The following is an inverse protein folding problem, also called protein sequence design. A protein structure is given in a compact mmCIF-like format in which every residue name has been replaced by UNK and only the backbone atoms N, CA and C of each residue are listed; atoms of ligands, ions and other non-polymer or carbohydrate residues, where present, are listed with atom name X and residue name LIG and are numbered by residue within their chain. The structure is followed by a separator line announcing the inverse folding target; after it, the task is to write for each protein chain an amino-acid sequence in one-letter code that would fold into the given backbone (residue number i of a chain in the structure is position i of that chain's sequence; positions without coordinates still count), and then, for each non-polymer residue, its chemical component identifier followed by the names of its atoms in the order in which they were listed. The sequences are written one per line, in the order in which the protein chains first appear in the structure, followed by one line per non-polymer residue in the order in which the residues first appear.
data_IF_140523545276
#
_entry.id   IF_140523545276
#
_cell.length_a   1.000
_cell.length_b   1.000
_cell.length_c   1.000
_cell.angle_alpha   90.00
_cell.angle_beta   90.00
_cell.angle_gamma   90.00
#
_symmetry.space_group_name_H-M   'P 1'
#
loop_
_entity.id
_entity.type
_entity.pdbx_description
1 polymer ?
#
# COMPACT_ATOMS: atom_id res chain seq x y z
N UNK A 1 10.79 -12.02 2.34
CA UNK A 1 9.95 -11.88 1.71
C UNK A 1 9.42 -10.68 0.73
N UNK A 2 9.76 -10.56 -0.72
CA UNK A 2 9.22 -9.10 -0.62
C UNK A 2 7.50 -9.07 -0.86
N UNK A 3 7.48 -7.76 -0.34
CA UNK A 3 5.63 -7.50 -0.36
C UNK A 3 5.14 -8.20 -1.99
N UNK A 4 5.52 -8.03 -2.60
CA UNK A 4 4.73 -7.86 -4.48
C UNK A 4 5.35 -9.03 -4.55
N UNK A 5 6.23 -10.54 -3.84
CA UNK A 5 6.05 -11.52 -4.04
C UNK A 5 5.52 -12.21 -3.30
N UNK A 6 4.66 -11.76 -2.19
CA UNK A 6 3.57 -13.03 -1.53
C UNK A 6 2.43 -12.69 -2.80
N UNK A 7 2.34 -14.65 -2.67
CA UNK A 7 0.82 -15.04 -3.06
C UNK A 7 -0.13 -14.83 -2.18
N UNK A 8 -0.20 -14.43 -0.97
CA UNK A 8 -1.00 -14.16 -0.13
C UNK A 8 -1.54 -13.31 -0.14
N UNK A 9 -0.95 -12.22 -0.22
CA UNK A 9 -1.30 -10.73 -0.93
C UNK A 9 -2.44 -10.22 -1.84
N UNK A 10 -2.90 -9.10 -1.97
CA UNK A 10 -3.56 -8.52 -2.98
C UNK A 10 -3.01 -7.06 -3.23
N UNK A 11 -3.15 -6.72 -3.55
CA UNK A 11 -2.28 -5.53 -3.96
C UNK A 11 -3.38 -4.73 -5.42
N UNK A 12 -3.72 -3.28 -4.79
CA UNK A 12 -4.64 -2.49 -5.47
C UNK A 12 -4.40 -1.24 -5.49
N UNK A 13 -4.17 -0.53 -6.32
CA UNK A 13 -3.73 1.02 -6.50
C UNK A 13 -5.29 1.57 -7.68
N UNK A 14 -5.49 2.51 -6.69
CA UNK A 14 -6.45 3.55 -7.29
C UNK A 14 -6.23 4.68 -7.15
N UNK A 15 -6.56 5.15 -8.49
CA UNK A 15 -6.64 6.60 -8.50
C UNK A 15 -8.25 7.06 -8.13
N UNK A 16 -8.63 7.80 -7.50
CA UNK A 16 -9.57 8.52 -7.27
C UNK A 16 -10.12 9.74 -8.05
N UNK A 17 -11.02 9.21 -9.07
CA UNK A 17 -11.74 9.89 -9.94
C UNK A 17 -12.59 11.10 -9.74
N UNK A 18 -12.35 11.60 -8.63
CA UNK A 18 -13.60 12.41 -7.91
C UNK A 18 -13.23 13.33 -8.49
N UNK A 19 -11.96 14.17 -8.93
CA UNK A 19 -11.83 15.10 -9.23
C UNK A 19 -11.74 15.07 -10.54
N UNK A 20 -11.78 16.02 -11.98
CA UNK A 20 -11.72 16.07 -13.07
C UNK A 20 -10.40 15.39 -13.48
N UNK A 21 -10.34 15.28 -14.87
CA UNK A 21 -9.19 14.05 -15.27
C UNK A 21 -7.37 15.47 -15.79
N UNK A 22 -7.29 15.79 -14.28
CA UNK A 22 -6.22 16.33 -14.15
C UNK A 22 -5.26 14.90 -14.45
N UNK A 23 -4.57 14.86 -15.63
CA UNK A 23 -3.29 14.24 -15.78
C UNK A 23 -2.48 12.97 -15.04
N UNK A 24 -2.99 11.62 -15.90
CA UNK A 24 -2.84 10.74 -15.43
C UNK A 24 -1.31 10.69 -14.80
N UNK A 25 -1.12 11.05 -13.52
CA UNK A 25 0.03 11.38 -12.80
C UNK A 25 0.28 9.82 -12.73
N UNK A 26 2.11 9.20 -13.27
CA UNK A 26 2.45 8.03 -12.95
C UNK A 26 3.11 8.75 -12.41
N UNK A 27 3.32 8.32 -10.99
CA UNK A 27 3.99 9.26 -9.63
C UNK A 27 5.54 9.29 -9.11
N UNK A 28 5.82 8.29 -10.24
CA UNK A 28 7.40 7.66 -9.94
C UNK A 28 7.35 6.98 -8.33
N UNK A 29 6.90 7.76 -7.47
CA UNK A 29 6.80 7.83 -6.18
C UNK A 29 5.81 7.81 -5.29
N UNK A 30 4.74 7.11 -5.26
CA UNK A 30 3.49 7.95 -4.22
C UNK A 30 4.29 8.08 -2.98
N UNK A 31 4.55 8.71 -2.03
CA UNK A 31 4.90 9.01 -1.09
C UNK A 31 4.15 8.97 0.19
N UNK A 32 3.90 8.06 0.65
CA UNK A 32 3.15 7.41 1.62
C UNK A 32 3.28 8.69 2.94
N UNK A 33 1.76 8.83 3.07
CA UNK A 33 1.42 9.74 4.10
C UNK A 33 1.10 9.63 5.68
N UNK A 34 0.31 8.42 5.36
CA UNK A 34 -0.38 7.63 6.23
C UNK A 34 -1.32 6.30 5.67
N UNK A 35 -1.47 6.01 7.20
CA UNK A 35 -2.00 4.41 6.75
C UNK A 35 -2.92 4.28 7.48
N UNK A 36 -3.89 3.39 7.40
CA UNK A 36 -4.90 2.95 8.28
C UNK A 36 -5.03 1.25 8.08
N UNK A 37 -5.54 0.87 9.25
CA UNK A 37 -5.29 -0.61 9.39
C UNK A 37 -7.13 -1.18 9.19
N UNK A 38 -7.14 -2.01 8.60
CA UNK A 38 -8.96 -2.23 8.11
C UNK A 38 -9.24 -3.76 8.48
N UNK A 39 -9.62 -4.56 9.58
CA UNK A 39 -9.34 -6.17 9.73
C UNK A 39 -8.27 -6.61 8.92
N UNK A 40 -8.12 -7.06 7.62
CA UNK A 40 -7.70 -8.15 6.81
C UNK A 40 -7.30 -7.22 5.82
N UNK A 41 -7.26 -5.98 5.90
CA UNK A 41 -6.39 -4.59 4.39
C UNK A 41 -5.92 -3.81 5.26
N UNK A 42 -4.82 -3.58 4.75
CA UNK A 42 -4.12 -1.91 4.87
C UNK A 42 -4.77 -0.76 3.95
N UNK A 43 -4.97 0.29 4.23
CA UNK A 43 -5.25 1.31 3.16
C UNK A 43 -3.97 1.93 3.37
N UNK A 44 -3.33 2.40 1.96
CA UNK A 44 -2.42 3.66 2.09
C UNK A 44 -2.81 4.75 1.51
N UNK A 45 -2.83 5.53 2.31
CA UNK A 45 -2.79 6.79 1.76
C UNK A 45 -1.33 7.73 1.53
N UNK A 46 -1.32 8.36 -0.29
CA UNK A 46 -0.34 9.34 -0.85
C UNK A 46 -0.54 10.44 -0.54
N UNK A 47 0.41 11.34 -0.79
CA UNK A 47 0.55 12.56 -0.40
C UNK A 47 0.12 13.65 -1.88
N UNK A 48 -0.55 12.37 -2.65
CA UNK A 48 -0.45 13.10 -4.07
C UNK A 48 -1.98 12.88 -4.16
N UNK A 49 -2.64 12.61 -2.96
CA UNK A 49 -4.02 12.22 -2.80
C UNK A 49 -4.85 10.54 -3.37
N UNK A 50 -3.63 9.78 -3.81
CA UNK A 50 -3.38 8.48 -4.43
C UNK A 50 -4.16 7.65 -3.05
N UNK A 51 -4.76 6.41 -3.46
CA UNK A 51 -4.31 5.00 -2.14
C UNK A 51 -4.42 3.72 -2.85
N UNK A 52 -3.49 3.00 -1.99
CA UNK A 52 -3.67 1.72 -2.59
C UNK A 52 -3.90 0.38 -1.22
N UNK A 53 -4.02 -0.12 -1.67
CA UNK A 53 -4.47 -1.30 -0.88
C UNK A 53 -3.47 -2.66 -0.66
N UNK A 54 -3.55 -3.09 0.43
CA UNK A 54 -2.93 -4.44 0.59
C UNK A 54 -3.30 -5.11 1.26
N UNK A 55 -4.29 -6.40 0.61
CA UNK A 55 -5.50 -7.57 1.40
C UNK A 55 -4.91 -8.56 1.58
N UNK A 56 -5.28 -9.23 2.45
CA UNK A 56 -5.25 -10.68 2.59
C UNK A 56 -5.80 -11.44 1.86
N UNK A 57 -5.44 -12.59 1.08
CA UNK A 57 -6.33 -13.41 0.29
C UNK A 57 -7.19 -14.64 1.30
N UNK A 58 -5.74 -14.67 2.41
CA UNK A 58 -6.09 -16.18 3.10
C UNK A 58 -5.40 -15.92 4.25
N UNK A 59 -5.91 -16.79 5.48
CA UNK A 59 -4.90 -16.70 6.83
C UNK A 59 -3.60 -16.81 6.96
N UNK A 60 -2.90 -16.80 6.14
CA UNK A 60 -1.41 -16.55 5.88
C UNK A 60 -1.43 -15.07 5.83
N UNK A 61 -1.94 -14.56 4.59
CA UNK A 61 -2.26 -12.93 4.65
C UNK A 61 -2.17 -12.23 5.60
N UNK A 62 -3.55 -12.60 6.16
CA UNK A 62 -3.64 -11.99 7.60
C UNK A 62 -2.29 -11.54 8.51
N UNK A 63 -1.49 -12.61 8.58
CA UNK A 63 -0.41 -12.52 9.35
C UNK A 63 0.42 -11.50 9.27
N UNK A 64 0.75 -12.30 7.66
CA UNK A 64 1.71 -11.18 6.85
C UNK A 64 1.39 -9.22 6.63
N UNK A 65 -0.19 -9.19 6.71
CA UNK A 65 -0.72 -7.75 6.83
C UNK A 65 -0.50 -7.23 8.01
N UNK A 66 -0.84 -7.88 9.28
CA UNK A 66 -0.07 -7.73 10.69
C UNK A 66 1.31 -7.39 10.66
N UNK A 67 2.16 -7.71 9.92
CA UNK A 67 3.68 -7.48 10.05
C UNK A 67 3.80 -6.44 9.08
N UNK A 68 3.79 -6.13 7.75
CA UNK A 68 3.30 -5.10 7.46
C UNK A 68 3.09 -4.03 7.85
N UNK A 69 2.13 -3.72 8.68
CA UNK A 69 1.19 -2.73 9.09
C UNK A 69 2.47 -2.08 10.56
N UNK A 70 3.20 -3.04 11.29
CA UNK A 70 3.93 -3.11 12.58
C UNK A 70 5.15 -2.04 11.68
N UNK A 71 5.67 -2.70 10.62
CA UNK A 71 6.77 -2.21 10.11
C UNK A 71 6.34 -0.53 9.00
N UNK A 72 5.47 -0.39 9.00
CA UNK A 72 4.68 0.91 7.87
C UNK A 72 4.91 2.36 8.41
N UNK A 73 4.88 2.27 9.63
CA UNK A 73 5.26 3.51 10.54
C UNK A 73 6.71 3.81 10.05
N UNK A 74 7.89 2.73 10.32
CA UNK A 74 8.88 3.39 9.40
C UNK A 74 8.97 3.46 7.65
N UNK A 75 8.18 3.64 7.43
CA UNK A 75 7.79 3.63 5.27
C UNK A 75 7.05 5.02 5.38
N UNK A 76 6.77 5.96 6.53
CA UNK A 76 6.24 6.65 6.23
C UNK A 76 7.24 8.07 5.41
N UNK A 77 7.20 8.45 4.57
CA UNK A 77 7.71 9.31 3.79
C UNK A 77 8.80 8.52 2.49
N UNK A 78 8.41 7.18 2.95
CA UNK A 78 8.42 6.33 1.67
C UNK A 78 8.15 6.01 0.53
N UNK A 79 8.72 5.60 -0.86
CA UNK A 79 7.34 5.56 -2.11
C UNK A 79 6.95 4.21 -2.11
N UNK A 80 5.32 4.15 -3.23
CA UNK A 80 4.85 3.05 -2.66
C UNK A 80 5.92 1.85 -3.17
N UNK A 81 6.68 2.27 -4.05
CA UNK A 81 7.57 0.91 -4.96
C UNK A 81 8.56 0.61 -3.65
N UNK A 82 9.07 1.53 -2.90
CA UNK A 82 10.16 0.77 -1.72
C UNK A 82 9.18 -0.10 -0.68
N UNK A 83 7.49 0.38 -0.46
CA UNK A 83 6.69 -0.27 0.80
C UNK A 83 6.90 -1.76 -0.29
N UNK A 84 6.44 -2.08 -1.58
CA UNK A 84 6.10 -3.36 -2.39
C UNK A 84 7.48 -4.13 -2.34
N UNK A 85 8.78 -3.07 -2.22
CA UNK A 85 10.08 -4.26 -2.23
C UNK A 85 10.88 -4.19 -0.86
N UNK A 86 9.70 -4.06 -0.53
CA UNK A 86 10.31 -3.97 1.72
C UNK A 86 10.42 -5.68 1.94
N UNK A 87 11.20 -5.91 2.32
CA UNK A 87 10.83 -7.44 3.23
C UNK A 87 10.06 -7.22 4.84
N UNK A 88 9.10 -8.12 4.81
CA UNK A 88 8.28 -8.20 5.99
C UNK A 88 8.92 -9.87 6.81
#
# INVERSE_FOLDING_TARGET
MKIRESKNLRYTKTSFDYFDPIEKVEPGKCILESFDSLNDRLELHFKNGTHAFIEARNFQGGIEVDQIEKRLKDFISRSYEDILEANF
#
